data_IF_000880396118
#
_entry.id   IF_000880396118
#
_cell.length_a   1.000
_cell.length_b   1.000
_cell.length_c   1.000
_cell.angle_alpha   90.00
_cell.angle_beta   90.00
_cell.angle_gamma   90.00
#
_symmetry.space_group_name_H-M   'P 1'
#
loop_
_entity.id
_entity.type
_entity.pdbx_description
1 polymer ?
#
# COMPACT_ATOMS: atom_id res chain seq x y z
N UNK A 1 1.05 -8.56 -12.04
CA UNK A 1 1.86 -8.02 -10.78
C UNK A 1 2.78 -7.98 -10.84
N UNK A 2 3.25 -6.44 -10.20
CA UNK A 2 4.68 -5.87 -9.71
C UNK A 2 5.63 -7.03 -9.22
N UNK A 3 6.87 -6.26 -9.83
CA UNK A 3 8.11 -6.98 -8.80
C UNK A 3 7.91 -6.93 -7.59
N UNK A 4 7.45 -5.38 -7.00
CA UNK A 4 7.34 -5.59 -5.73
C UNK A 4 6.19 -6.42 -4.88
N UNK A 5 4.98 -6.79 -5.54
CA UNK A 5 4.32 -7.42 -5.27
C UNK A 5 4.46 -8.85 -5.07
N UNK A 6 5.29 -9.47 -5.59
CA UNK A 6 5.90 -10.24 -5.63
C UNK A 6 7.41 -11.05 -4.32
N UNK A 7 7.82 -9.42 -4.54
CA UNK A 7 8.53 -9.57 -3.58
C UNK A 7 8.25 -9.45 -2.16
N UNK A 8 6.81 -8.99 -1.69
CA UNK A 8 6.31 -8.80 -0.29
C UNK A 8 5.49 -10.36 -0.64
N UNK A 9 5.14 -11.14 -1.60
CA UNK A 9 4.55 -12.42 -1.50
C UNK A 9 5.66 -13.49 -1.03
N UNK A 10 6.98 -13.46 -1.71
CA UNK A 10 8.03 -13.90 -1.30
C UNK A 10 8.10 -13.74 0.17
N UNK A 11 8.30 -12.56 0.95
CA UNK A 11 8.86 -12.22 2.20
C UNK A 11 7.85 -13.22 3.34
N UNK A 12 6.54 -12.91 3.11
CA UNK A 12 4.79 -13.29 3.86
C UNK A 12 5.37 -14.89 3.44
N UNK A 13 5.48 -15.31 2.72
CA UNK A 13 5.27 -16.78 2.64
C UNK A 13 6.90 -17.40 3.64
N UNK A 14 7.99 -16.81 2.97
CA UNK A 14 8.93 -17.37 3.69
C UNK A 14 9.08 -17.62 5.47
N UNK A 15 8.13 -16.03 5.88
CA UNK A 15 8.12 -16.18 7.32
C UNK A 15 6.99 -16.39 8.06
N UNK A 16 5.70 -17.38 6.75
CA UNK A 16 4.73 -18.44 7.18
C UNK A 16 3.94 -17.05 7.29
N UNK A 17 3.55 -16.11 7.29
CA UNK A 17 2.62 -14.83 8.03
C UNK A 17 1.52 -15.68 6.61
N UNK A 18 0.26 -15.40 7.09
CA UNK A 18 -0.96 -15.37 6.69
C UNK A 18 -1.73 -14.52 6.23
N UNK A 19 -2.18 -14.62 4.84
CA UNK A 19 -2.63 -13.06 4.14
C UNK A 19 -2.98 -13.69 2.84
N UNK A 20 -4.14 -12.13 2.71
CA UNK A 20 -5.09 -12.44 1.89
C UNK A 20 -4.73 -10.79 1.22
N UNK A 21 -5.05 -11.56 -0.78
CA UNK A 21 -4.26 -10.65 -1.31
C UNK A 21 -5.80 -10.26 -1.99
N UNK A 22 -5.24 -8.57 -2.29
CA UNK A 22 -6.55 -7.57 -2.93
C UNK A 22 -8.15 -7.84 -2.09
N UNK A 23 -7.62 -7.88 -0.90
CA UNK A 23 -8.91 -7.37 0.06
C UNK A 23 -9.75 -6.41 -0.18
N UNK A 24 -11.13 -6.87 -0.18
CA UNK A 24 -12.29 -5.65 -0.16
C UNK A 24 -12.89 -5.67 1.35
N UNK A 25 -13.20 -4.30 1.69
CA UNK A 25 -14.09 -4.00 2.77
C UNK A 25 -15.56 -3.84 2.61
N UNK A 26 -16.80 -4.81 3.07
CA UNK A 26 -18.06 -4.08 2.65
C UNK A 26 -18.34 -3.00 2.40
N UNK A 27 -17.64 -1.99 3.31
CA UNK A 27 -17.84 -0.49 3.70
C UNK A 27 -17.49 0.06 1.96
N UNK A 28 -16.59 -0.53 1.35
CA UNK A 28 -15.84 0.39 1.12
C UNK A 28 -16.02 -0.53 -0.85
N UNK A 29 -17.15 -1.32 -1.32
CA UNK A 29 -17.10 -1.90 -2.22
C UNK A 29 -17.71 -1.77 -3.23
N UNK A 30 -18.76 0.09 -3.01
CA UNK A 30 -19.10 0.46 -4.25
C UNK A 30 -18.17 1.42 -4.78
N UNK A 31 -16.88 1.64 -4.04
CA UNK A 31 -15.86 2.71 -4.48
C UNK A 31 -14.81 1.51 -5.33
N UNK A 32 -14.80 0.03 -5.36
CA UNK A 32 -13.96 -0.87 -6.19
C UNK A 32 -12.87 -0.76 -5.38
N UNK A 33 -12.65 -0.79 -3.99
CA UNK A 33 -11.09 -0.24 -3.74
C UNK A 33 -10.97 -1.52 -3.45
N UNK A 34 -9.56 -2.12 -3.69
CA UNK A 34 -9.09 -3.33 -3.18
C UNK A 34 -7.45 -2.99 -2.38
N UNK A 35 -7.16 -3.87 -0.97
CA UNK A 35 -5.72 -3.31 -0.31
C UNK A 35 -5.24 -4.64 -1.09
N UNK A 36 -3.84 -4.48 -1.44
CA UNK A 36 -2.63 -5.44 -1.74
C UNK A 36 -2.83 -6.43 -0.62
N UNK A 37 -2.14 -6.63 0.09
CA UNK A 37 -2.16 -7.64 1.24
C UNK A 37 -2.95 -7.68 2.48
N UNK A 38 -3.59 -7.79 3.03
CA UNK A 38 -4.26 -8.00 4.14
C UNK A 38 -3.77 -9.04 4.73
N UNK A 39 -3.48 -8.58 6.19
CA UNK A 39 -2.90 -9.55 7.41
C UNK A 39 -3.88 -9.22 8.54
N UNK A 40 -4.73 -10.59 8.85
CA UNK A 40 -5.88 -10.46 9.72
C UNK A 40 -5.58 -10.40 11.03
N UNK A 41 -4.33 -10.95 12.25
CA UNK A 41 -3.71 -11.32 12.91
C UNK A 41 -2.26 -11.10 12.57
N UNK A 42 -1.79 -9.55 13.01
CA UNK A 42 -0.59 -9.37 13.23
C UNK A 42 -0.39 -9.53 14.40
N UNK A 43 0.22 -10.20 15.62
CA UNK A 43 0.33 -10.35 16.70
C UNK A 43 -1.24 -9.54 17.42
N UNK A 44 -1.95 -10.41 17.23
CA UNK A 44 -3.73 -9.83 17.23
C UNK A 44 -4.56 -8.87 16.84
N UNK A 45 -3.88 -8.23 16.30
CA UNK A 45 -4.08 -7.05 15.28
C UNK A 45 -4.50 -7.13 13.61
N UNK A 46 -5.18 -6.32 12.82
CA UNK A 46 -5.06 -6.71 11.11
C UNK A 46 -3.76 -5.52 11.06
N UNK A 47 -3.23 -5.63 9.62
CA UNK A 47 -2.70 -4.99 9.10
C UNK A 47 -2.80 -5.03 7.53
N UNK A 48 -2.18 -4.20 6.60
CA UNK A 48 -2.19 -3.81 5.65
C UNK A 48 -1.01 -3.79 5.14
N UNK A 49 -0.29 -3.89 4.03
CA UNK A 49 0.75 -3.78 3.06
C UNK A 49 0.66 -3.48 1.79
N UNK A 50 0.69 -2.33 0.93
CA UNK A 50 0.52 -1.51 -0.14
C UNK A 50 1.53 -1.45 -0.36
N UNK A 51 1.90 -2.12 -2.22
CA UNK A 51 3.22 -1.36 -2.37
C UNK A 51 2.97 -0.12 -3.45
N UNK A 52 3.59 0.88 -3.39
CA UNK A 52 3.25 1.91 -4.36
C UNK A 52 4.37 2.12 -5.09
N UNK A 53 3.80 1.31 -6.64
CA UNK A 53 4.85 1.87 -7.95
C UNK A 53 4.95 3.46 -8.17
N UNK A 54 5.74 3.50 -9.23
CA UNK A 54 5.69 4.38 -9.44
C UNK A 54 4.61 4.99 -10.04
N UNK A 55 2.82 4.88 -10.67
CA UNK A 55 1.87 5.62 -10.89
C UNK A 55 1.32 5.98 -9.71
N UNK A 56 2.03 5.77 -8.33
CA UNK A 56 1.44 6.32 -7.14
C UNK A 56 2.03 7.91 -6.99
N UNK A 57 3.01 7.80 -7.31
CA UNK A 57 3.86 9.61 -7.02
C UNK A 57 3.90 10.06 -8.58
N UNK A 58 4.06 9.49 -9.61
CA UNK A 58 4.28 10.48 -10.67
C UNK A 58 3.39 10.11 -11.97
N UNK A 59 3.21 11.31 -12.70
CA UNK A 59 2.32 11.44 -13.47
C UNK A 59 2.80 10.44 -15.01
N UNK A 60 2.48 9.26 -15.29
CA UNK A 60 3.05 8.51 -16.57
C UNK A 60 2.29 8.05 -17.32
N UNK A 61 2.45 8.26 -18.18
CA UNK A 61 1.55 8.69 -19.91
C UNK A 61 0.68 7.18 -20.09
N UNK A 62 1.67 5.76 -19.84
CA UNK A 62 1.29 4.79 -19.71
C UNK A 62 0.31 4.34 -19.40
N UNK A 63 0.50 4.64 -17.72
CA UNK A 63 -0.70 4.25 -16.73
C UNK A 63 -2.14 4.87 -16.39
N UNK A 64 -1.79 6.27 -17.13
CA UNK A 64 -2.80 6.88 -17.38
C UNK A 64 -3.21 7.89 -18.18
N UNK A 65 -4.66 7.88 -18.70
CA UNK A 65 -5.07 8.36 -20.08
C UNK A 65 -4.90 10.08 -19.80
N UNK A 66 -5.25 10.57 -18.39
CA UNK A 66 -4.88 11.83 -18.29
C UNK A 66 -4.50 12.18 -16.87
N UNK A 67 -4.23 13.95 -17.05
CA UNK A 67 -3.97 14.11 -14.98
C UNK A 67 -5.05 14.01 -14.76
N UNK A 68 -6.20 13.80 -14.92
CA UNK A 68 -7.68 14.06 -13.94
C UNK A 68 -7.54 12.18 -13.57
N UNK A 69 -7.19 11.53 -14.65
CA UNK A 69 -7.26 9.92 -13.93
C UNK A 69 -6.18 9.78 -13.05
N UNK A 70 -4.91 10.06 -12.84
CA UNK A 70 -3.78 10.52 -12.08
C UNK A 70 -4.47 10.71 -10.53
N UNK A 71 -5.26 12.01 -10.98
CA UNK A 71 -5.80 12.61 -9.53
C UNK A 71 -6.42 12.11 -8.83
N UNK A 72 -7.38 10.97 -10.09
CA UNK A 72 -8.97 9.95 -9.14
C UNK A 72 -7.74 8.97 -8.32
N UNK A 73 -6.90 8.41 -8.92
CA UNK A 73 -5.87 7.42 -8.28
C UNK A 73 -5.51 8.04 -7.12
N UNK A 74 -4.79 9.35 -6.98
CA UNK A 74 -4.15 9.63 -5.77
C UNK A 74 -5.59 9.86 -4.63
N UNK A 75 -6.58 10.33 -5.40
CA UNK A 75 -7.85 10.16 -4.22
C UNK A 75 -7.91 8.69 -4.18
N UNK A 76 -8.17 7.78 -4.40
CA UNK A 76 -8.38 6.65 -3.79
C UNK A 76 -7.50 6.01 -2.48
N UNK A 77 -6.18 6.58 -2.91
CA UNK A 77 -5.16 6.03 -2.29
C UNK A 77 -5.37 6.93 -0.82
N UNK A 78 -5.80 8.23 -0.87
CA UNK A 78 -6.05 9.20 0.42
C UNK A 78 -7.37 8.14 1.04
N UNK A 79 -8.57 7.74 0.30
CA UNK A 79 -9.50 6.85 1.09
C UNK A 79 -9.15 6.22 1.29
N UNK A 80 -8.12 5.15 0.75
CA UNK A 80 -7.17 3.72 1.97
C UNK A 80 -6.98 4.15 2.73
N UNK A 81 -6.49 5.12 2.91
CA UNK A 81 -5.20 5.71 4.05
C UNK A 81 -6.21 6.01 5.04
N UNK A 82 -7.39 6.64 4.74
CA UNK A 82 -8.39 7.14 5.76
C UNK A 82 -9.08 6.21 6.60
N UNK A 83 -9.28 5.40 5.30
CA UNK A 83 -10.67 3.85 6.07
C UNK A 83 -9.50 3.32 7.09
N UNK A 84 -8.40 3.16 6.57
CA UNK A 84 -7.68 2.12 8.16
C UNK A 84 -7.56 3.47 8.87
N UNK A 85 -6.95 4.31 9.29
CA UNK A 85 -6.80 4.98 10.14
C UNK A 85 -8.25 5.38 10.93
N UNK A 86 -9.22 5.51 10.63
CA UNK A 86 -10.26 5.55 11.05
C UNK A 86 -11.01 3.87 11.92
N UNK A 87 -10.20 3.27 11.06
CA UNK A 87 -10.94 1.66 11.69
C UNK A 87 -9.99 1.28 12.30
N UNK A 88 -8.66 1.58 12.83
CA UNK A 88 -7.75 0.84 13.72
C UNK A 88 -6.82 -0.15 13.24
N UNK A 89 -6.69 -0.60 11.68
CA UNK A 89 -5.99 -0.52 10.74
C UNK A 89 -4.24 -0.67 10.60
N UNK A 90 -3.43 -0.97 10.96
CA UNK A 90 -2.10 -0.40 10.63
C UNK A 90 -1.93 -0.63 8.90
N UNK A 91 -1.48 0.32 8.44
CA UNK A 91 -1.55 0.54 6.72
C UNK A 91 0.05 1.02 6.46
N UNK A 92 1.24 -0.37 6.07
CA UNK A 92 2.09 0.35 5.59
C UNK A 92 2.14 0.76 4.02
N UNK A 93 2.79 1.04 3.95
CA UNK A 93 3.15 1.66 2.28
C UNK A 93 4.62 1.78 1.70
N UNK A 94 4.82 0.79 1.11
CA UNK A 94 6.53 0.30 0.92
C UNK A 94 6.59 1.23 -0.52
N UNK A 95 7.25 2.21 -1.05
CA UNK A 95 7.37 2.68 -2.13
C UNK A 95 8.57 1.94 -2.89
N UNK A 96 8.08 2.15 -4.18
CA UNK A 96 8.93 1.62 -5.22
C UNK A 96 10.00 1.73 -5.16
N UNK A 97 10.76 2.91 -4.50
CA UNK A 97 12.35 3.28 -4.73
C UNK A 97 13.01 2.63 -3.22
N UNK A 98 12.18 1.67 -2.66
CA UNK A 98 12.92 1.10 -1.29
C UNK A 98 12.47 -0.33 -1.82
N UNK A 99 12.06 -0.97 -2.92
CA UNK A 99 11.70 -2.36 -3.12
C UNK A 99 13.29 -3.34 -2.78
N UNK A 100 14.57 -2.79 -2.55
CA UNK A 100 15.64 -3.30 -2.59
C UNK A 100 16.74 -3.30 -0.95
N UNK A 101 15.55 -2.68 -0.45
CA UNK A 101 15.75 -2.17 0.87
C UNK A 101 14.57 -3.67 1.75
N UNK A 102 14.15 -4.33 1.16
CA UNK A 102 13.31 -5.08 2.23
C UNK A 102 13.32 -6.58 1.68
N UNK A 103 13.79 -7.18 2.92
CA UNK A 103 14.17 -8.77 2.66
C UNK A 103 13.39 -9.80 3.68
N UNK A 104 12.99 -8.89 4.58
CA UNK A 104 12.16 -9.72 5.14
C UNK A 104 11.07 -9.41 6.13
N UNK A 105 10.09 -9.71 6.94
CA UNK A 105 8.98 -9.04 6.97
C UNK A 105 9.09 -7.89 8.19
N UNK A 106 9.91 -7.92 8.83
CA UNK A 106 10.98 -6.63 9.87
C UNK A 106 10.95 -5.48 9.11
N UNK A 107 11.46 -5.41 7.53
CA UNK A 107 11.75 -4.49 6.64
C UNK A 107 10.54 -4.43 6.15
N UNK A 108 9.34 -4.53 5.87
CA UNK A 108 8.33 -3.97 5.65
C UNK A 108 7.51 -3.68 6.44
N UNK A 109 7.41 -4.25 7.61
CA UNK A 109 6.84 -3.05 8.90
C UNK A 109 7.23 -2.62 9.63
N UNK A 110 8.58 -1.90 8.83
CA UNK A 110 8.98 -0.90 9.33
C UNK A 110 8.29 0.79 9.28
N UNK A 111 8.11 1.28 10.87
CA UNK A 111 7.37 2.22 11.27
C UNK A 111 7.67 3.47 10.32
N UNK A 112 8.49 3.38 9.69
CA UNK A 112 8.85 4.83 8.45
C UNK A 112 7.69 4.55 6.91
N UNK A 113 7.76 3.46 6.91
CA UNK A 113 5.88 2.86 5.99
C UNK A 113 4.93 3.00 6.61
N UNK A 114 4.54 3.10 8.05
CA UNK A 114 3.70 3.53 8.70
C UNK A 114 2.71 4.55 8.06
N UNK A 115 1.60 4.76 7.40
CA UNK A 115 0.40 5.41 7.71
C UNK A 115 -0.14 6.45 8.89
N UNK A 116 0.43 8.05 8.75
CA UNK A 116 0.26 8.36 10.05
C UNK A 116 -1.27 9.49 9.42
N UNK A 117 -1.32 9.61 8.29
CA UNK A 117 -2.34 10.71 8.13
C UNK A 117 -2.80 10.42 6.30
N UNK A 118 -3.88 11.01 5.99
CA UNK A 118 -4.66 10.70 5.22
C UNK A 118 -3.66 11.09 3.53
N UNK A 119 -2.89 11.76 3.51
CA UNK A 119 -2.32 12.81 2.74
C UNK A 119 -0.28 11.88 2.67
N UNK A 120 -0.81 10.95 3.35
CA UNK A 120 0.70 10.03 3.74
C UNK A 120 1.59 10.02 2.33
N UNK A 121 1.03 9.74 0.93
CA UNK A 121 1.82 9.31 -0.15
C UNK A 121 2.07 11.13 -1.09
N UNK A 122 1.13 11.87 -0.55
CA UNK A 122 1.79 13.79 -0.81
C UNK A 122 2.87 13.94 -0.03
N UNK A 123 3.25 13.59 1.29
CA UNK A 123 3.95 14.03 1.99
C UNK A 123 5.31 13.40 1.55
N UNK A 124 5.44 11.69 1.23
CA UNK A 124 6.71 11.00 1.08
C UNK A 124 7.37 11.82 -0.65
N UNK A 125 6.93 11.83 -1.20
CA UNK A 125 7.36 12.50 -2.34
C UNK A 125 8.08 11.88 -3.49
N UNK A 126 8.84 12.05 -4.18
CA UNK A 126 9.56 11.57 -4.91
C UNK A 126 10.72 10.61 -4.24
N UNK A 127 11.91 9.76 -4.80
CA UNK A 127 12.87 9.53 -4.36
C UNK A 127 13.89 10.84 -4.47
N UNK A 128 14.20 11.74 -4.99
CA UNK A 128 14.88 12.76 -5.33
C UNK A 128 13.87 14.17 -4.72
N UNK A 129 13.60 14.14 -4.13
CA UNK A 129 12.82 15.46 -3.14
C UNK A 129 13.00 15.53 -1.79
#
# INVERSE_FOLDING_TARGET
MSNGEERIIYILNKEKIFFEREKTFIDLRKRKLRFDFYIKNLDGMPAIIEFDGEGHFLFIKKFYHSKSDFERAKERDRVKNEYCLANGIKLYRVPYWDLDKISKVKDVLNPKYLVMTKWHNDYLRTPNS
#
